data_IF_658026979576
#
_entry.id   IF_658026979576
#
_cell.length_a   1.000
_cell.length_b   1.000
_cell.length_c   1.000
_cell.angle_alpha   90.00
_cell.angle_beta   90.00
_cell.angle_gamma   90.00
#
_symmetry.space_group_name_H-M   'P 1'
#
loop_
_entity.id
_entity.type
_entity.pdbx_description
1 polymer ?
#
# COMPACT_ATOMS: atom_id res chain seq x y z
N UNK A 1 11.90 -4.10 6.56
CA UNK A 1 12.44 -5.59 6.31
C UNK A 1 12.84 -6.25 4.80
N UNK A 2 13.84 -6.66 4.76
CA UNK A 2 14.63 -6.85 3.64
C UNK A 2 13.80 -8.07 3.32
N UNK A 3 13.69 -8.04 1.54
CA UNK A 3 12.95 -9.58 1.10
C UNK A 3 13.28 -9.40 -0.32
N UNK A 4 12.97 -10.73 -1.35
CA UNK A 4 13.10 -10.72 -2.30
C UNK A 4 12.94 -10.02 -2.94
N UNK A 5 13.17 -9.59 -4.34
CA UNK A 5 12.66 -8.63 -5.90
C UNK A 5 11.80 -9.86 -6.51
N UNK A 6 10.57 -9.10 -6.73
CA UNK A 6 9.51 -9.74 -7.69
C UNK A 6 10.39 -10.01 -9.07
N UNK A 7 9.42 -10.36 -9.85
CA UNK A 7 10.41 -11.18 -11.19
C UNK A 7 9.68 -10.05 -12.30
N UNK A 8 8.69 -9.50 -11.68
CA UNK A 8 8.46 -7.86 -12.77
C UNK A 8 9.41 -7.16 -12.33
N UNK A 9 9.55 -6.66 -11.12
CA UNK A 9 11.05 -5.81 -10.62
C UNK A 9 12.17 -6.03 -11.39
N UNK A 10 12.58 -7.63 -10.78
CA UNK A 10 13.94 -7.69 -12.27
C UNK A 10 13.51 -7.80 -13.48
N UNK A 11 12.48 -8.14 -14.02
CA UNK A 11 12.40 -7.73 -15.81
C UNK A 11 12.81 -6.03 -15.80
N UNK A 12 11.74 -4.92 -14.77
CA UNK A 12 12.35 -3.99 -15.29
C UNK A 12 13.55 -3.66 -14.91
N UNK A 13 14.89 -4.07 -13.95
CA UNK A 13 15.93 -3.62 -14.15
C UNK A 13 16.40 -4.27 -15.47
N UNK A 14 16.66 -5.02 -15.75
CA UNK A 14 17.20 -6.09 -17.43
C UNK A 14 16.79 -4.78 -18.20
N UNK A 15 15.22 -4.18 -18.21
CA UNK A 15 15.04 -3.40 -19.31
C UNK A 15 16.12 -1.88 -19.43
N UNK A 16 16.52 -1.99 -17.77
CA UNK A 16 17.35 -0.54 -17.96
C UNK A 16 18.63 -0.65 -18.73
N UNK A 17 19.10 -1.65 -19.12
CA UNK A 17 20.18 -1.67 -19.31
C UNK A 17 20.20 -1.56 -21.19
N UNK A 18 19.43 -1.82 -21.54
CA UNK A 18 19.21 -1.67 -23.39
C UNK A 18 18.31 -0.78 -23.94
N UNK A 19 18.83 0.47 -23.47
CA UNK A 19 18.13 1.70 -23.51
C UNK A 19 18.74 2.46 -24.93
N UNK A 20 19.82 2.17 -25.06
CA UNK A 20 20.83 2.75 -26.19
C UNK A 20 20.95 1.56 -26.71
N UNK A 21 22.15 0.87 -26.69
CA UNK A 21 23.05 -0.25 -27.07
C UNK A 21 22.34 -1.37 -26.44
N UNK A 22 22.36 -2.40 -27.31
CA UNK A 22 22.57 -3.79 -26.88
C UNK A 22 23.43 -4.43 -24.79
N UNK A 23 22.79 -4.61 -24.25
CA UNK A 23 23.46 -3.99 -22.41
C UNK A 23 22.71 -6.13 -21.81
N UNK A 24 23.85 -6.01 -20.95
CA UNK A 24 23.72 -7.23 -20.21
C UNK A 24 23.00 -6.66 -18.61
N UNK A 25 22.16 -7.66 -18.31
CA UNK A 25 22.05 -7.45 -16.56
C UNK A 25 22.26 -8.78 -16.35
N UNK A 26 23.06 -8.95 -14.66
CA UNK A 26 23.43 -9.72 -14.21
C UNK A 26 22.47 -9.51 -12.84
N UNK A 27 22.00 -10.90 -12.41
CA UNK A 27 21.21 -11.43 -11.72
C UNK A 27 21.49 -12.35 -10.37
N UNK A 28 22.09 -12.04 -9.30
CA UNK A 28 22.72 -12.37 -8.16
C UNK A 28 21.78 -13.60 -7.61
N UNK A 29 21.15 -14.65 -7.93
CA UNK A 29 20.39 -15.17 -7.67
C UNK A 29 20.03 -16.42 -8.96
N UNK A 30 19.91 -17.74 -8.02
CA UNK A 30 19.73 -18.64 -9.04
C UNK A 30 18.17 -19.00 -9.78
N UNK A 31 18.72 -19.48 -10.89
CA UNK A 31 17.05 -19.87 -11.97
C UNK A 31 16.22 -20.44 -11.06
N UNK A 32 16.48 -21.59 -10.11
CA UNK A 32 15.23 -22.30 -9.01
C UNK A 32 14.71 -20.80 -8.58
N UNK A 33 15.22 -19.99 -7.79
CA UNK A 33 14.99 -19.02 -6.88
C UNK A 33 14.31 -18.15 -7.56
N UNK A 34 14.49 -17.36 -8.59
CA UNK A 34 13.29 -16.86 -9.85
C UNK A 34 12.30 -17.57 -9.89
N UNK A 35 12.39 -19.23 -10.39
CA UNK A 35 10.69 -19.72 -10.62
C UNK A 35 10.01 -20.25 -9.45
N UNK A 36 10.97 -20.30 -8.27
CA UNK A 36 9.99 -21.30 -7.44
C UNK A 36 10.07 -19.72 -5.77
N UNK A 37 10.74 -19.15 -5.69
CA UNK A 37 10.73 -18.20 -4.86
C UNK A 37 10.21 -16.74 -4.97
N UNK A 38 10.43 -16.47 -5.55
CA UNK A 38 10.59 -14.87 -6.66
C UNK A 38 8.64 -14.74 -6.47
N UNK A 39 8.00 -13.49 -6.36
CA UNK A 39 6.97 -13.41 -6.24
C UNK A 39 7.16 -13.21 -7.89
N UNK A 40 5.62 -13.20 -8.90
CA UNK A 40 5.47 -12.32 -10.01
C UNK A 40 5.12 -10.84 -9.71
N UNK A 41 4.61 -9.87 -8.78
CA UNK A 41 4.53 -8.94 -8.91
C UNK A 41 4.79 -8.64 -7.24
N UNK A 42 5.26 -7.55 -6.47
CA UNK A 42 5.25 -7.03 -5.37
C UNK A 42 3.70 -6.91 -4.94
N UNK A 43 3.83 -7.13 -3.67
CA UNK A 43 2.35 -6.97 -2.85
C UNK A 43 2.13 -5.70 -2.84
N UNK A 44 0.81 -4.89 -3.50
CA UNK A 44 0.80 -3.44 -3.36
C UNK A 44 1.01 -2.78 -1.69
N UNK A 45 1.70 -1.57 -1.94
CA UNK A 45 1.87 -0.89 -0.63
C UNK A 45 0.42 -0.54 -0.01
N UNK A 46 -0.60 -0.40 -0.23
CA UNK A 46 -1.53 -0.67 0.31
C UNK A 46 -2.13 -1.40 1.50
N UNK A 47 -1.79 -2.72 1.05
CA UNK A 47 -1.42 -3.58 1.85
C UNK A 47 -0.62 -4.12 2.99
N UNK A 48 0.22 -3.37 2.89
CA UNK A 48 1.53 -3.63 3.53
C UNK A 48 2.40 -2.48 4.82
N UNK A 49 1.47 -1.44 4.74
CA UNK A 49 1.96 -0.20 5.34
C UNK A 49 0.73 0.31 5.70
N UNK A 50 0.71 0.94 7.48
CA UNK A 50 0.26 1.50 8.25
C UNK A 50 -1.06 2.62 7.28
N UNK A 51 -2.60 2.66 7.34
CA UNK A 51 -3.08 3.71 6.64
C UNK A 51 -3.44 4.93 7.40
N UNK A 52 -2.68 5.45 8.85
CA UNK A 52 -2.67 6.54 9.06
C UNK A 52 -2.94 7.74 8.24
N UNK A 53 -1.88 8.21 7.38
CA UNK A 53 -1.69 8.95 6.91
C UNK A 53 -2.67 9.21 5.13
N UNK A 54 -3.02 8.03 5.33
CA UNK A 54 -3.74 7.75 4.02
C UNK A 54 -5.68 8.20 4.39
N UNK A 55 -6.16 7.46 5.89
CA UNK A 55 -6.89 7.99 6.32
C UNK A 55 -7.46 9.30 6.58
N UNK A 56 -6.06 9.89 6.61
CA UNK A 56 -6.15 11.77 7.37
C UNK A 56 -6.26 12.35 6.14
N UNK A 57 -5.77 11.76 4.86
CA UNK A 57 -6.11 12.63 3.64
C UNK A 57 -7.53 12.55 3.00
N UNK A 58 -8.26 10.95 3.18
CA UNK A 58 -9.40 10.92 3.00
C UNK A 58 -10.12 11.94 4.02
N UNK A 59 -10.12 12.27 4.97
CA UNK A 59 -10.78 13.41 5.35
C UNK A 59 -11.04 14.24 5.46
N UNK A 60 -9.09 14.56 5.70
CA UNK A 60 -8.98 16.10 4.92
C UNK A 60 -9.68 16.51 3.55
N UNK A 61 -9.97 15.39 2.53
CA UNK A 61 -10.45 16.00 1.13
C UNK A 61 -12.21 15.45 1.35
N UNK A 62 -12.58 15.35 2.48
CA UNK A 62 -13.94 15.33 2.81
C UNK A 62 -14.92 14.14 1.75
N UNK A 63 -14.20 13.23 1.76
CA UNK A 63 -14.51 11.97 0.76
C UNK A 63 -15.43 10.95 1.15
N UNK A 64 -15.89 11.26 2.50
CA UNK A 64 -17.10 10.48 3.51
C UNK A 64 -15.58 9.57 4.17
N UNK A 65 -16.39 8.68 4.60
CA UNK A 65 -16.15 7.50 5.81
C UNK A 65 -15.03 7.09 5.22
N UNK A 66 -14.04 6.37 5.34
CA UNK A 66 -12.43 6.27 5.01
C UNK A 66 -12.48 4.23 4.86
N UNK A 67 -13.78 4.20 5.85
CA UNK A 67 -14.04 2.17 5.67
C UNK A 67 -14.73 2.33 4.52
N UNK A 68 -15.52 3.03 4.08
CA UNK A 68 -16.23 2.98 2.64
C UNK A 68 -15.54 3.34 1.29
N UNK A 69 -14.54 4.00 1.63
CA UNK A 69 -14.13 4.99 0.68
C UNK A 69 -12.78 3.64 0.22
N UNK A 70 -12.26 3.54 0.81
CA UNK A 70 -10.80 2.67 0.72
C UNK A 70 -11.19 0.91 -0.42
N UNK A 71 -12.35 0.57 0.37
CA UNK A 71 -13.23 -0.44 -0.44
C UNK A 71 -13.14 -0.14 -1.75
N UNK A 72 -13.41 0.74 -1.92
CA UNK A 72 -13.57 1.05 -3.72
C UNK A 72 -12.39 1.03 -4.74
N UNK A 73 -11.17 0.62 -3.61
CA UNK A 73 -9.92 0.52 -4.25
C UNK A 73 -9.35 -0.20 -4.96
N UNK A 74 -8.56 -0.73 -6.48
CA UNK A 74 -7.78 -1.66 -7.16
C UNK A 74 -7.75 -2.70 -6.22
N UNK A 75 -6.92 -2.72 -5.07
CA UNK A 75 -6.96 -3.47 -3.98
C UNK A 75 -7.49 -2.50 -2.70
N UNK A 76 -8.26 -3.35 -2.38
CA UNK A 76 -9.08 -2.35 -1.03
C UNK A 76 -7.91 -3.36 0.18
N UNK A 77 -7.52 -2.60 1.08
CA UNK A 77 -7.27 -2.83 2.45
C UNK A 77 -8.00 -3.94 3.09
N UNK A 78 -7.78 -4.53 4.45
CA UNK A 78 -8.37 -5.10 4.86
C UNK A 78 -8.87 -3.75 5.73
N UNK A 79 -10.03 -4.34 6.08
CA UNK A 79 -10.57 -3.65 7.53
C UNK A 79 -10.38 -3.35 8.36
N UNK A 80 -9.30 -4.87 9.42
CA UNK A 80 -8.74 -4.68 10.20
C UNK A 80 -7.48 -3.16 10.34
N UNK A 81 -7.16 -3.36 9.19
CA UNK A 81 -6.08 -2.19 9.05
C UNK A 81 -6.40 -0.86 9.22
N UNK A 82 -7.77 -0.31 8.06
CA UNK A 82 -8.48 0.46 8.68
C UNK A 82 -8.26 0.72 9.77
N UNK A 83 -9.07 0.17 10.31
CA UNK A 83 -9.81 0.04 12.08
C UNK A 83 -8.37 0.79 12.66
N UNK A 84 -7.40 -0.73 12.68
CA UNK A 84 -6.17 -0.18 13.48
C UNK A 84 -5.18 1.32 13.20
N UNK A 85 -5.53 1.74 11.58
CA UNK A 85 -5.26 2.93 12.16
C UNK A 85 -5.91 4.25 12.21
N UNK A 86 -7.47 4.15 12.44
CA UNK A 86 -8.70 5.00 12.95
C UNK A 86 -8.21 4.65 14.55
N UNK A 87 -7.55 3.94 15.22
CA UNK A 87 -7.77 4.01 16.59
C UNK A 87 -6.22 4.45 16.76
N UNK A 88 -5.56 4.49 15.68
CA UNK A 88 -4.13 5.27 16.37
C UNK A 88 -4.39 7.04 16.32
N UNK A 89 -4.90 7.13 15.52
CA UNK A 89 -5.23 8.26 14.84
C UNK A 89 -5.95 9.19 16.25
N UNK A 90 -6.89 8.09 16.61
CA UNK A 90 -8.09 8.68 17.74
C UNK A 90 -7.34 8.58 19.35
N UNK A 91 -6.46 7.88 19.19
CA UNK A 91 -5.29 7.25 20.35
C UNK A 91 -4.28 8.70 20.53
N UNK A 92 -4.31 9.35 19.15
CA UNK A 92 -3.05 10.21 19.07
C UNK A 92 -3.87 12.30 19.04
N UNK A 93 -4.93 12.06 18.86
CA UNK A 93 -5.92 13.02 19.16
C UNK A 93 -6.17 14.24 17.86
N UNK A 94 -5.97 13.15 16.75
CA UNK A 94 -5.79 13.89 15.47
C UNK A 94 -7.47 13.75 14.66
N UNK A 95 -8.27 12.88 15.08
CA UNK A 95 -9.22 12.42 14.59
C UNK A 95 -10.47 12.21 15.94
N UNK A 96 -11.41 12.92 15.60
CA UNK A 96 -11.98 12.34 16.80
C UNK A 96 -13.74 11.60 15.71
N UNK A 97 -13.75 10.24 16.04
CA UNK A 97 -14.71 9.57 15.37
C UNK A 97 -15.71 8.89 15.62
N UNK A 98 -16.91 10.15 16.03
CA UNK A 98 -18.20 10.23 16.31
C UNK A 98 -18.96 9.31 15.05
N UNK A 99 -18.82 8.12 14.36
CA UNK A 99 -18.95 7.74 13.62
C UNK A 99 -20.55 6.58 13.85
N UNK A 100 -20.70 6.92 15.07
CA UNK A 100 -22.17 6.33 15.66
C UNK A 100 -23.28 7.21 15.28
N UNK A 101 -24.15 6.65 14.39
CA UNK A 101 -25.46 6.77 14.22
C UNK A 101 -25.95 8.47 14.02
N UNK A 102 -25.12 9.25 13.76
CA UNK A 102 -25.77 10.75 13.49
C UNK A 102 -24.11 11.28 12.46
N UNK A 103 -24.93 11.86 11.38
CA UNK A 103 -24.04 12.29 10.16
C UNK A 103 -23.25 13.86 10.87
N UNK A 104 -22.59 14.20 11.62
CA UNK A 104 -21.84 15.18 11.72
C UNK A 104 -20.42 15.06 12.18
N UNK A 105 -19.66 14.91 11.02
CA UNK A 105 -18.18 15.08 11.46
C UNK A 105 -17.67 16.84 12.01
N UNK A 106 -17.39 16.83 13.25
CA UNK A 106 -16.91 17.97 13.56
C UNK A 106 -15.65 18.06 13.28
N UNK A 107 -15.01 18.96 12.48
CA UNK A 107 -13.68 19.54 12.56
C UNK A 107 -13.43 20.10 13.89
N UNK A 108 -12.21 19.59 14.93
CA UNK A 108 -11.55 20.72 15.24
C UNK A 108 -11.38 21.66 14.36
#
# INVERSE_FOLDING_TARGET
>A
VECWVSRASAKQRRGRAGRVQAGIAYHMYSSHSYENELQEYQLPEMLRVGLEDLVLQVLLLDLGEPSIFLTKAVNPPSALAIRNSLKLLEGLGAVQCDWGDDSSIKKL
#
